data_IF_295819285484
#
_entry.id   IF_295819285484
#
_cell.length_a   1.000
_cell.length_b   1.000
_cell.length_c   1.000
_cell.angle_alpha   90.00
_cell.angle_beta   90.00
_cell.angle_gamma   90.00
#
_symmetry.space_group_name_H-M   'P 1'
#
loop_
_entity.id
_entity.type
_entity.pdbx_description
1 polymer ?
#
# COMPACT_ATOMS: atom_id res chain seq x y z
N UNK A 1 13.78 18.98 -8.47
CA UNK A 1 13.74 17.33 -8.27
C UNK A 1 13.29 16.69 -6.73
N UNK A 2 12.08 16.80 -6.52
CA UNK A 2 11.62 16.31 -5.43
C UNK A 2 11.72 14.66 -5.27
N UNK A 3 12.51 14.57 -4.18
CA UNK A 3 13.20 13.29 -3.74
C UNK A 3 11.63 13.04 -3.04
N UNK A 4 11.23 11.59 -3.62
CA UNK A 4 9.81 10.94 -2.94
C UNK A 4 10.29 10.49 -1.67
N UNK A 5 9.12 11.02 -0.83
CA UNK A 5 9.19 10.14 0.68
C UNK A 5 9.05 9.05 0.61
N UNK A 6 9.09 8.16 -0.39
CA UNK A 6 8.40 6.29 -0.26
C UNK A 6 9.39 5.53 0.51
N UNK A 7 9.61 4.64 1.14
CA UNK A 7 10.05 3.60 1.57
C UNK A 7 9.67 2.34 0.87
N UNK A 8 10.71 1.45 0.58
CA UNK A 8 10.11 0.28 0.53
C UNK A 8 10.61 -1.04 1.07
N UNK A 9 9.65 -1.83 1.34
CA UNK A 9 9.91 -3.21 2.15
C UNK A 9 9.30 -4.44 1.91
N UNK A 10 9.65 -5.24 2.04
CA UNK A 10 9.01 -6.62 2.05
C UNK A 10 8.03 -6.89 2.37
N UNK A 11 7.10 -7.30 2.17
CA UNK A 11 5.89 -7.62 2.76
C UNK A 11 6.12 -8.44 4.10
N UNK A 12 6.70 -9.35 3.69
CA UNK A 12 7.23 -10.08 5.45
C UNK A 12 8.17 -9.12 6.05
N UNK A 13 8.53 -8.48 6.26
CA UNK A 13 8.93 -7.70 6.94
C UNK A 13 8.35 -6.95 8.25
N UNK A 14 9.16 -6.98 9.30
CA UNK A 14 7.76 -5.60 10.27
C UNK A 14 7.67 -4.92 9.87
N UNK A 15 6.63 -3.99 10.04
CA UNK A 15 6.57 -2.67 9.28
C UNK A 15 7.57 -1.83 10.48
N UNK A 16 8.26 -1.35 10.70
CA UNK A 16 9.22 -1.01 11.72
C UNK A 16 8.55 0.58 11.83
N UNK A 17 7.88 0.96 13.08
CA UNK A 17 7.42 2.47 13.25
C UNK A 17 8.50 3.23 13.23
N UNK A 18 10.12 2.87 13.19
CA UNK A 18 11.02 3.61 13.19
C UNK A 18 11.19 4.60 12.02
N UNK A 19 10.41 5.33 11.85
CA UNK A 19 10.93 6.28 10.77
C UNK A 19 9.59 6.63 9.46
N UNK A 20 8.41 5.99 9.59
CA UNK A 20 6.96 6.62 8.91
C UNK A 20 6.43 7.35 9.81
N UNK A 21 6.37 8.45 8.72
CA UNK A 21 5.54 9.95 9.48
C UNK A 21 4.13 9.35 9.34
N UNK A 22 3.63 9.87 9.86
CA UNK A 22 1.43 9.53 9.65
C UNK A 22 1.21 10.85 9.07
N UNK A 23 0.00 11.20 8.66
CA UNK A 23 -0.33 10.07 7.37
C UNK A 23 0.12 9.57 6.37
N UNK A 24 -0.02 8.25 5.90
CA UNK A 24 0.87 7.83 4.79
C UNK A 24 -0.52 6.82 4.11
N UNK A 25 0.57 7.27 2.67
CA UNK A 25 -0.52 5.93 1.89
C UNK A 25 0.81 5.27 1.68
N UNK A 26 -0.18 3.55 1.41
CA UNK A 26 0.41 2.06 1.05
C UNK A 26 0.59 1.47 -0.75
N UNK A 27 1.59 1.16 -1.19
CA UNK A 27 1.46 0.94 -2.76
C UNK A 27 1.86 -0.91 -2.34
N UNK A 28 0.57 -2.15 -2.76
CA UNK A 28 0.66 -3.10 -2.51
C UNK A 28 0.87 -4.04 -3.43
N UNK A 29 1.77 -4.51 -4.10
CA UNK A 29 2.39 -5.40 -5.16
C UNK A 29 2.07 -6.32 -4.68
N UNK A 30 0.51 -6.92 -5.33
CA UNK A 30 -0.53 -8.21 -5.15
C UNK A 30 0.22 -8.98 -6.47
N UNK A 31 0.90 -8.83 -7.16
CA UNK A 31 1.82 -10.22 -8.26
C UNK A 31 2.50 -11.13 -6.93
N UNK A 32 2.67 -10.49 -5.65
CA UNK A 32 3.28 -11.13 -4.55
C UNK A 32 2.02 -12.30 -4.37
N UNK A 33 1.85 -14.04 -4.06
CA UNK A 33 0.98 -14.54 -3.92
C UNK A 33 0.43 -14.50 -2.40
N UNK A 34 1.33 -14.34 -1.47
CA UNK A 34 1.40 -13.62 0.10
C UNK A 34 -0.15 -12.83 0.53
N UNK A 35 -0.16 -12.35 -0.75
CA UNK A 35 -1.50 -10.93 -0.86
C UNK A 35 -2.91 -12.35 -1.01
N UNK A 36 -2.82 -13.25 -0.92
CA UNK A 36 -3.72 -14.18 -1.23
C UNK A 36 -4.27 -14.69 -0.09
N UNK A 37 -3.10 -14.74 1.25
CA UNK A 37 -3.54 -15.50 2.49
C UNK A 37 -4.12 -14.26 3.35
N UNK A 38 -6.00 -14.32 3.03
CA UNK A 38 -6.38 -13.65 3.84
C UNK A 38 -6.15 -13.36 5.53
N UNK A 39 -5.57 -14.09 6.13
CA UNK A 39 -5.27 -14.09 7.51
C UNK A 39 -4.06 -12.91 7.46
N UNK A 40 -2.44 -13.46 6.45
CA UNK A 40 -1.93 -12.53 6.59
C UNK A 40 -2.45 -11.13 6.30
N UNK A 41 -3.09 -10.99 4.94
CA UNK A 41 -3.45 -9.62 4.67
C UNK A 41 -4.01 -8.93 5.75
N UNK A 42 -5.20 -9.63 6.65
CA UNK A 42 -5.76 -8.45 7.54
C UNK A 42 -5.19 -8.25 8.62
N UNK A 43 -3.79 -9.22 9.30
CA UNK A 43 -3.04 -8.80 10.10
C UNK A 43 -2.00 -7.36 9.24
N UNK A 44 -1.78 -7.43 8.25
CA UNK A 44 -1.13 -6.63 8.00
C UNK A 44 -1.44 -5.30 7.66
N UNK A 45 -2.96 -5.48 7.22
CA UNK A 45 -3.78 -4.04 7.10
C UNK A 45 -4.15 -3.42 8.34
N UNK A 46 -4.25 -4.37 8.88
CA UNK A 46 -4.49 -3.85 10.76
C UNK A 46 -3.56 -3.10 11.20
N UNK A 47 -2.12 -3.86 11.13
CA UNK A 47 -0.62 -2.97 11.40
C UNK A 47 -0.62 -1.88 10.85
N UNK A 48 -0.92 -1.79 9.30
CA UNK A 48 -0.83 -0.19 8.53
C UNK A 48 -2.19 0.82 9.35
N UNK A 49 -2.97 0.16 9.58
CA UNK A 49 -4.05 1.26 9.46
C UNK A 49 -3.76 1.91 11.19
N UNK A 50 -2.95 0.76 12.07
CA UNK A 50 -2.65 0.92 13.45
C UNK A 50 -1.38 2.06 13.32
N UNK A 51 -0.44 2.39 12.49
CA UNK A 51 0.96 2.76 11.95
C UNK A 51 0.01 4.44 11.39
N UNK A 52 -1.14 4.54 11.17
CA UNK A 52 -1.60 5.73 10.31
C UNK A 52 -1.33 5.87 8.96
N UNK A 53 -1.95 4.72 7.99
CA UNK A 53 -2.23 4.65 6.67
C UNK A 53 -3.34 5.27 6.46
N UNK A 54 -3.68 5.59 5.51
CA UNK A 54 -5.13 6.18 5.10
C UNK A 54 -5.50 6.40 4.01
N UNK A 55 -4.44 5.67 2.72
CA UNK A 55 -5.11 5.22 1.41
C UNK A 55 -4.23 4.26 0.71
N UNK A 56 -4.39 2.78 0.59
CA UNK A 56 -4.14 2.33 -0.17
C UNK A 56 -4.06 1.82 -1.66
N UNK A 57 -3.11 1.21 -1.95
CA UNK A 57 -2.98 0.95 -3.76
C UNK A 57 -2.70 0.11 -4.04
N UNK A 58 -3.39 -0.99 -4.60
CA UNK A 58 -3.47 -2.63 -4.89
C UNK A 58 -2.62 -2.65 -6.29
N UNK A 59 -1.85 -2.84 -6.56
CA UNK A 59 -1.39 -3.53 -8.21
C UNK A 59 -0.81 -4.89 -8.67
N UNK A 60 -1.45 -5.70 -9.50
CA UNK A 60 -1.19 -6.84 -10.20
C UNK A 60 -2.63 -7.08 -9.99
N UNK A 61 -2.34 -8.81 -10.93
CA UNK A 61 -3.52 -9.36 -11.07
C UNK A 61 -4.76 -9.69 -9.68
N UNK A 62 -4.41 -9.68 -8.49
CA UNK A 62 -4.85 -9.97 -7.37
C UNK A 62 -5.20 -8.37 -6.94
N UNK A 63 -5.13 -7.60 -7.41
CA UNK A 63 -5.37 -5.72 -7.19
C UNK A 63 -7.01 -6.00 -6.75
N UNK A 64 -7.75 -6.53 -6.94
CA UNK A 64 -9.06 -6.17 -7.02
C UNK A 64 -9.27 -6.88 -5.84
N UNK A 65 -9.01 -8.35 -5.62
CA UNK A 65 -9.64 -9.52 -4.63
C UNK A 65 -8.62 -8.49 -3.50
N UNK A 66 -7.52 -7.87 -3.20
CA UNK A 66 -7.04 -7.89 -2.15
C UNK A 66 -7.33 -6.50 -1.83
N UNK A 67 -7.56 -5.47 -2.76
CA UNK A 67 -8.50 -4.19 -2.42
C UNK A 67 -9.95 -4.60 -1.85
N UNK A 68 -10.82 -5.26 -2.00
CA UNK A 68 -12.10 -6.12 -1.50
C UNK A 68 -11.92 -6.66 0.06
N UNK A 69 -10.93 -7.11 -0.14
CA UNK A 69 -10.67 -7.75 1.77
C UNK A 69 -10.17 -6.80 2.19
N UNK A 70 -9.39 -5.78 2.00
CA UNK A 70 -8.95 -4.41 2.24
C UNK A 70 -10.17 -3.57 3.21
N UNK A 71 -10.90 -3.21 2.45
CA UNK A 71 -12.09 -2.71 2.32
C UNK A 71 -12.98 -3.63 3.65
N UNK A 72 -13.13 -4.56 3.70
CA UNK A 72 -14.02 -5.36 4.86
C UNK A 72 -12.93 -5.50 5.82
N UNK A 73 -11.95 -5.16 5.76
CA UNK A 73 -10.97 -4.97 6.79
C UNK A 73 -11.35 -3.84 8.03
N UNK A 74 -11.61 -2.34 7.09
CA UNK A 74 -11.54 -1.20 7.06
C UNK A 74 -13.06 -0.73 7.68
N UNK A 75 -13.49 -1.62 7.19
CA UNK A 75 -15.53 -1.51 7.10
C UNK A 75 -15.73 -2.44 8.87
N UNK A 76 -15.14 -3.32 9.50
CA UNK A 76 -14.79 -3.92 10.50
C UNK A 76 -14.54 -3.43 11.55
N UNK A 77 -13.68 -2.66 11.42
CA UNK A 77 -12.71 -1.69 12.23
C UNK A 77 -13.94 -0.25 12.52
N UNK A 78 -14.55 -0.41 11.92
CA UNK A 78 -15.47 0.59 12.36
C UNK A 78 -14.84 2.15 12.74
N UNK A 79 -13.73 2.02 11.63
CA UNK A 79 -12.79 3.46 11.22
C UNK A 79 -13.43 4.15 11.23
N UNK A 80 -13.70 5.44 12.11
CA UNK A 80 -13.79 6.81 12.00
C UNK A 80 -13.49 7.76 10.93
N UNK A 81 -12.23 7.90 11.14
CA UNK A 81 -11.22 8.62 9.75
C UNK A 81 -11.11 8.08 8.18
N UNK A 82 -11.63 8.95 7.18
CA UNK A 82 -11.56 8.45 6.06
C UNK A 82 -10.33 8.03 5.26
N UNK A 83 -9.92 6.34 5.58
CA UNK A 83 -9.45 5.31 5.11
C UNK A 83 -9.80 5.29 3.44
N UNK A 84 -9.05 5.35 2.24
CA UNK A 84 -9.18 5.12 0.92
C UNK A 84 -8.77 3.96 0.54
N UNK A 85 -9.16 3.44 -0.31
CA UNK A 85 -8.88 2.35 -1.16
C UNK A 85 -8.83 2.58 -2.84
N UNK A 86 -8.02 1.27 -3.67
CA UNK A 86 -8.19 1.49 -5.01
C UNK A 86 -7.78 0.45 -5.39
N UNK A 87 -7.53 -0.02 -6.74
CA UNK A 87 -6.84 -0.98 -7.36
C UNK A 87 -6.23 -0.72 -8.90
N UNK A 88 -5.44 -1.24 -9.41
CA UNK A 88 -4.72 -1.45 -10.80
C UNK A 88 -4.52 -2.76 -11.30
N UNK A 89 -4.80 -3.30 -12.00
CA UNK A 89 -4.76 -4.23 -12.27
C UNK A 89 -3.64 -4.61 -13.87
N UNK A 90 -4.32 -4.34 -14.75
CA UNK A 90 -3.33 -3.90 -16.40
C UNK A 90 -2.90 -3.54 -16.81
N UNK A 91 -2.46 -1.70 -15.68
CA UNK A 91 -1.64 -0.41 -16.06
C UNK A 91 -0.83 -0.99 -15.76
N UNK A 92 0.44 0.05 -16.51
CA UNK A 92 1.85 0.26 -16.35
C UNK A 92 2.56 0.60 -15.19
N UNK A 93 3.28 -0.10 -14.27
CA UNK A 93 3.54 0.06 -13.47
C UNK A 93 4.34 1.69 -13.14
N UNK A 94 4.96 2.09 -14.05
CA UNK A 94 5.08 3.69 -14.20
C UNK A 94 4.06 4.31 -14.26
N UNK A 95 2.78 4.16 -14.93
CA UNK A 95 1.68 4.61 -14.73
C UNK A 95 0.69 4.75 -12.87
N UNK A 96 0.81 3.59 -12.23
CA UNK A 96 0.58 3.03 -11.48
C UNK A 96 1.36 4.15 -10.18
N UNK A 97 2.89 4.23 -10.43
CA UNK A 97 3.83 4.58 -9.49
C UNK A 97 3.84 6.27 -9.45
N UNK A 98 3.28 6.97 -10.49
CA UNK A 98 2.80 8.32 -10.86
C UNK A 98 1.27 8.38 -10.21
N UNK A 99 0.37 7.88 -10.34
CA UNK A 99 -1.08 7.61 -9.64
C UNK A 99 -0.65 7.53 -8.27
N UNK A 100 -0.07 6.97 -7.72
CA UNK A 100 -0.01 6.68 -5.92
C UNK A 100 1.07 8.10 -5.60
N UNK A 101 2.22 9.08 -6.13
CA UNK A 101 2.82 10.07 -5.93
C UNK A 101 1.58 11.10 -5.94
N UNK A 102 1.05 11.09 -7.04
CA UNK A 102 0.70 12.32 -7.29
C UNK A 102 -1.09 12.70 -6.76
N UNK A 103 -1.55 11.82 -6.24
CA UNK A 103 -2.94 11.28 -6.22
C UNK A 103 -3.32 10.60 -4.74
N UNK A 104 -2.45 9.01 -4.40
CA UNK A 104 -2.74 8.52 -3.11
C UNK A 104 -1.69 9.28 -2.27
N UNK A 105 -0.58 9.29 -1.84
CA UNK A 105 0.40 10.56 -1.46
C UNK A 105 -0.11 11.94 -1.39
N UNK A 106 -1.35 12.34 -1.67
CA UNK A 106 -1.72 13.64 -1.54
C UNK A 106 -2.52 14.03 -0.19
N UNK A 107 -1.85 15.36 0.40
CA UNK A 107 -2.09 15.20 1.61
C UNK A 107 -1.32 14.44 3.30
N UNK A 108 -0.62 13.78 2.28
CA UNK A 108 0.41 12.50 2.94
C UNK A 108 1.46 12.89 3.68
N UNK A 109 2.37 12.31 4.34
CA UNK A 109 3.84 12.91 4.73
C UNK A 109 5.03 12.03 3.96
N UNK A 110 3.93 10.88 3.63
CA UNK A 110 5.32 9.89 3.02
C UNK A 110 4.22 8.34 2.36
N UNK A 111 5.39 7.73 1.78
CA UNK A 111 4.47 6.79 0.70
C UNK A 111 5.02 5.74 1.39
N UNK A 112 4.69 3.94 1.53
CA UNK A 112 5.70 3.07 1.63
C UNK A 112 4.88 2.02 0.52
N UNK A 113 5.85 1.83 -0.44
CA UNK A 113 5.85 0.38 -0.79
C UNK A 113 5.85 -1.09 -0.30
N UNK A 114 5.18 -1.83 -0.49
CA UNK A 114 5.61 -3.24 0.15
C UNK A 114 5.46 -4.59 -1.40
N UNK A 115 6.75 -4.76 -1.78
CA UNK A 115 7.35 -5.55 -2.66
C UNK A 115 8.10 -6.55 -2.33
N UNK A 116 7.81 -7.79 -2.51
CA UNK A 116 8.76 -8.96 -2.87
C UNK A 116 9.82 -8.57 -3.37
N UNK A 117 9.73 -8.32 -4.93
CA UNK A 117 10.58 -8.23 -5.89
C UNK A 117 10.62 -6.09 -5.78
N UNK A 118 11.39 -5.78 -4.67
CA UNK A 118 12.06 -4.45 -5.23
C UNK A 118 12.73 -4.39 -6.29
N UNK A 119 13.47 -5.07 -6.97
CA UNK A 119 14.08 -4.70 -8.06
C UNK A 119 13.30 -3.95 -9.37
N UNK A 120 12.04 -4.80 -9.18
CA UNK A 120 10.59 -4.44 -10.32
C UNK A 120 10.52 -2.86 -10.21
N UNK A 121 10.45 -2.21 -9.14
CA UNK A 121 10.13 -1.02 -8.64
C UNK A 121 11.29 -0.17 -8.56
N UNK A 122 12.52 -0.51 -8.51
CA UNK A 122 13.83 0.42 -8.70
C UNK A 122 13.82 1.02 -9.82
N UNK A 123 14.36 2.48 -9.84
CA UNK A 123 14.34 3.28 -11.16
C UNK A 123 12.76 3.50 -12.02
N UNK A 124 11.63 3.01 -11.09
CA UNK A 124 10.24 3.64 -11.37
C UNK A 124 9.74 4.48 -10.43
N UNK A 125 10.65 4.27 -8.62
CA UNK A 125 9.68 4.72 -7.50
C UNK A 125 10.57 6.57 -7.85
#
# INVERSE_FOLDING_TARGET
MYRSNISVFSPTEPCSTAGLKKPFAVLLDTRDPLWADSTFLNQKVAELLDMGCRYYVCFGPQSEFVHDQIDDVILNRACEESVLTTFHDDEAITDVVNFFRVVAMSGMVGGLLLADDQKSWLGKL
#
